data_IF_182794926546
#
_entry.id   IF_182794926546
#
_cell.length_a   1.000
_cell.length_b   1.000
_cell.length_c   1.000
_cell.angle_alpha   90.00
_cell.angle_beta   90.00
_cell.angle_gamma   90.00
#
_symmetry.space_group_name_H-M   'P 1'
#
loop_
_entity.id
_entity.type
_entity.pdbx_description
1 polymer ?
#
# COMPACT_ATOMS: atom_id res chain seq x y z
N UNK A 1 11.16 5.99 -21.67
CA UNK A 1 9.94 6.47 -21.32
C UNK A 1 10.29 8.01 -22.44
N UNK A 2 9.15 8.90 -22.45
CA UNK A 2 9.63 10.35 -22.88
C UNK A 2 9.85 11.19 -21.47
N UNK A 3 10.93 12.21 -21.88
CA UNK A 3 11.61 13.01 -20.93
C UNK A 3 10.36 13.92 -19.71
N UNK A 4 9.25 13.63 -20.11
CA UNK A 4 8.39 14.32 -19.69
C UNK A 4 7.45 13.37 -18.75
N UNK A 5 7.55 12.00 -19.09
CA UNK A 5 6.48 10.86 -18.18
C UNK A 5 7.24 10.83 -16.87
N UNK A 6 5.94 11.20 -15.60
CA UNK A 6 5.92 10.18 -14.09
C UNK A 6 5.55 9.31 -14.46
N UNK A 7 6.03 7.77 -13.57
CA UNK A 7 5.42 6.57 -13.75
C UNK A 7 5.49 6.76 -11.91
N UNK A 8 4.46 6.20 -11.14
CA UNK A 8 3.80 6.23 -9.62
C UNK A 8 3.59 4.35 -9.57
N UNK A 9 3.98 3.94 -8.55
CA UNK A 9 3.35 2.32 -8.03
C UNK A 9 2.50 2.86 -6.67
N UNK A 10 1.74 2.40 -6.94
CA UNK A 10 0.48 2.90 -5.85
C UNK A 10 0.54 1.43 -4.67
N UNK A 11 0.72 1.28 -3.88
CA UNK A 11 0.65 0.20 -2.81
C UNK A 11 0.23 0.86 -1.70
N UNK A 12 -0.42 -0.47 -0.77
CA UNK A 12 -0.69 -0.54 0.56
C UNK A 12 0.61 -0.24 1.93
N UNK A 13 0.64 0.39 2.83
CA UNK A 13 1.43 0.46 3.94
C UNK A 13 1.53 -0.34 4.53
N UNK A 14 0.83 -2.03 4.36
CA UNK A 14 1.25 -3.08 4.73
C UNK A 14 2.13 -3.98 4.12
N UNK A 15 1.98 -3.55 2.60
CA UNK A 15 2.89 -4.54 1.72
C UNK A 15 4.02 -3.19 2.07
N UNK A 16 4.41 -2.31 2.00
CA UNK A 16 5.73 -1.24 1.92
C UNK A 16 6.08 -1.46 3.09
N UNK A 17 5.75 -2.08 4.39
CA UNK A 17 6.62 -1.92 5.07
C UNK A 17 7.49 -3.06 5.44
N UNK A 18 6.96 -3.93 3.77
CA UNK A 18 8.69 -5.33 3.35
C UNK A 18 9.05 -4.80 1.96
N UNK A 19 9.16 -3.57 1.88
CA UNK A 19 9.14 -3.18 0.54
C UNK A 19 10.59 -3.27 0.37
N UNK A 20 11.67 -3.05 1.47
CA UNK A 20 13.12 -3.35 1.34
C UNK A 20 13.50 -4.91 0.95
N UNK A 21 12.84 -5.98 1.38
CA UNK A 21 12.82 -7.13 0.45
C UNK A 21 11.81 -7.53 -0.29
N UNK A 22 11.79 -6.75 -0.96
CA UNK A 22 11.94 -7.18 -2.41
C UNK A 22 12.95 -7.32 -3.47
N UNK A 23 12.68 -7.91 -4.34
CA UNK A 23 13.55 -7.98 -5.59
C UNK A 23 13.67 -7.27 -6.62
N UNK A 24 15.32 -5.99 -6.13
CA UNK A 24 15.95 -5.70 -6.68
C UNK A 24 14.83 -4.39 -6.48
N UNK A 25 14.17 -4.04 -4.95
CA UNK A 25 13.98 -2.75 -4.35
C UNK A 25 14.26 -1.28 -4.42
N UNK A 26 15.90 -1.13 -4.61
CA UNK A 26 16.82 -0.03 -5.07
C UNK A 26 15.92 0.16 -6.20
N UNK A 27 15.96 -0.63 -7.01
CA UNK A 27 15.82 -0.02 -8.94
C UNK A 27 14.95 -0.04 -9.04
N UNK A 28 13.90 -0.16 -8.16
CA UNK A 28 12.04 0.05 -8.22
C UNK A 28 12.21 1.41 -8.19
N UNK A 29 12.67 1.95 -6.82
CA UNK A 29 12.69 3.21 -6.62
C UNK A 29 13.51 4.14 -7.05
N UNK A 30 14.67 4.24 -8.13
CA UNK A 30 14.75 4.70 -9.40
C UNK A 30 14.16 4.60 -10.66
N UNK A 31 13.27 4.19 -10.80
CA UNK A 31 12.42 3.82 -12.01
C UNK A 31 10.80 4.65 -11.60
N UNK A 32 10.02 4.40 -10.42
CA UNK A 32 9.08 5.36 -10.18
C UNK A 32 8.95 6.34 -8.71
N UNK A 33 8.20 6.55 -8.72
CA UNK A 33 7.64 7.57 -7.43
C UNK A 33 6.54 6.28 -6.34
N UNK A 34 6.50 6.71 -5.70
CA UNK A 34 5.32 5.58 -4.65
C UNK A 34 4.22 6.45 -3.75
N UNK A 35 3.18 6.15 -4.33
CA UNK A 35 1.92 6.28 -3.41
C UNK A 35 1.49 5.52 -2.51
N UNK A 36 1.55 5.47 -1.43
CA UNK A 36 1.35 4.75 -0.21
C UNK A 36 0.31 4.93 0.10
N UNK A 37 -0.88 4.16 0.10
CA UNK A 37 -2.11 3.94 1.34
C UNK A 37 -2.20 3.75 2.42
N UNK A 38 -2.02 4.95 3.28
CA UNK A 38 -1.78 4.75 4.98
C UNK A 38 -3.08 4.32 5.78
N UNK A 39 -2.59 3.25 6.87
CA UNK A 39 -3.76 2.77 7.81
C UNK A 39 -3.43 4.09 8.69
N UNK A 40 -4.35 3.88 9.54
CA UNK A 40 -3.99 4.45 10.74
C UNK A 40 -3.31 3.02 11.70
N UNK A 41 -1.97 4.25 12.35
CA UNK A 41 -1.45 3.47 13.59
C UNK A 41 0.23 3.19 13.05
N UNK A 42 0.17 3.90 11.44
CA UNK A 42 1.34 3.81 11.03
C UNK A 42 2.22 5.80 11.16
N UNK A 43 3.78 5.59 11.47
CA UNK A 43 4.41 6.98 11.34
C UNK A 43 5.43 7.21 10.30
N UNK A 44 5.56 8.73 9.58
CA UNK A 44 6.54 8.76 8.84
C UNK A 44 7.55 8.16 9.28
N UNK A 45 8.30 8.26 10.33
CA UNK A 45 9.26 7.40 10.61
C UNK A 45 9.43 5.88 10.15
N UNK A 46 8.27 5.13 10.13
CA UNK A 46 8.04 4.16 9.84
C UNK A 46 8.12 3.68 8.55
N UNK A 47 7.58 4.32 7.63
CA UNK A 47 7.91 4.89 6.47
C UNK A 47 9.33 4.55 5.65
N UNK A 48 9.63 5.39 6.76
CA UNK A 48 10.80 6.20 5.87
C UNK A 48 12.68 4.87 6.40
N UNK A 49 12.18 4.20 7.82
CA UNK A 49 12.81 3.04 7.91
C UNK A 49 12.07 1.79 7.31
N UNK A 50 11.48 1.73 6.25
CA UNK A 50 10.98 0.82 5.49
C UNK A 50 11.22 0.77 4.22
N UNK A 51 12.39 2.34 3.93
CA UNK A 51 12.98 1.72 2.81
C UNK A 51 14.34 1.01 2.58
N UNK A 52 15.12 0.92 1.53
CA UNK A 52 16.02 0.13 1.35
C UNK A 52 17.37 0.78 2.15
N UNK A 53 18.11 0.06 2.37
CA UNK A 53 19.23 0.77 3.59
C UNK A 53 20.01 1.94 2.79
N UNK A 54 20.35 2.16 1.34
CA UNK A 54 21.01 2.96 0.78
C UNK A 54 19.95 4.32 0.79
N UNK A 55 18.71 4.06 0.59
CA UNK A 55 17.86 4.95 0.51
C UNK A 55 17.19 5.61 2.32
N UNK A 56 17.99 4.76 2.91
CA UNK A 56 17.33 4.89 4.36
C UNK A 56 17.73 6.27 4.91
N UNK A 57 16.96 7.23 5.59
CA UNK A 57 17.73 8.34 6.25
C UNK A 57 18.27 7.65 7.77
N UNK A 58 19.32 8.80 8.62
CA UNK A 58 20.21 8.19 9.59
C UNK A 58 19.09 8.16 10.79
N UNK A 59 18.74 7.21 11.84
CA UNK A 59 17.88 7.13 12.82
C UNK A 59 17.70 8.68 13.64
N UNK A 60 18.55 9.76 13.70
CA UNK A 60 18.66 10.72 14.08
C UNK A 60 17.81 12.11 13.04
N UNK A 61 17.28 11.44 11.85
CA UNK A 61 16.66 12.11 11.04
C UNK A 61 15.31 11.70 11.41
N UNK A 62 15.01 10.57 11.47
CA UNK A 62 13.46 9.63 11.82
C UNK A 62 13.19 9.96 13.17
N UNK A 63 13.71 9.73 14.28
CA UNK A 63 13.62 10.19 15.36
C UNK A 63 12.45 11.40 15.82
N UNK A 64 12.47 12.72 15.44
CA UNK A 64 11.55 13.53 15.59
C UNK A 64 9.92 13.29 14.66
N UNK A 65 10.39 12.43 13.73
CA UNK A 65 9.18 12.16 13.03
C UNK A 65 8.24 10.66 13.82
N UNK A 66 8.80 9.99 14.76
CA UNK A 66 8.50 8.93 15.13
C UNK A 66 6.74 8.77 15.54
N UNK A 67 5.93 9.55 15.73
CA UNK A 67 5.18 9.88 16.39
C UNK A 67 3.94 10.82 15.33
N UNK A 68 4.66 11.36 14.22
CA UNK A 68 3.89 11.98 13.17
C UNK A 68 3.30 11.05 12.28
N UNK A 69 1.69 11.42 12.10
CA UNK A 69 0.93 10.23 11.14
C UNK A 69 1.76 10.24 10.03
N UNK A 70 1.41 8.85 9.38
CA UNK A 70 2.23 9.34 7.84
C UNK A 70 0.87 9.86 6.87
N UNK A 71 1.40 10.92 6.80
CA UNK A 71 0.86 11.84 5.85
C UNK A 71 1.82 13.12 4.81
N UNK A 72 0.97 13.56 3.79
CA UNK A 72 2.14 14.29 3.14
C UNK A 72 2.91 13.39 1.94
N UNK A 73 4.01 14.08 1.55
CA UNK A 73 4.92 13.52 0.86
C UNK A 73 6.59 13.30 1.34
N UNK A 74 6.98 12.34 1.63
CA UNK A 74 8.22 11.83 2.31
C UNK A 74 9.10 12.02 1.52
N UNK A 75 10.02 13.37 0.74
CA UNK A 75 10.74 13.70 -0.24
C UNK A 75 12.31 13.20 0.47
N UNK A 76 12.99 12.47 -0.29
CA UNK A 76 14.60 11.82 0.15
C UNK A 76 15.44 12.19 -0.91
N UNK A 77 16.78 12.32 -0.91
CA UNK A 77 18.08 11.94 -1.90
C UNK A 77 17.55 10.61 -2.33
N UNK A 78 16.90 10.37 -3.74
CA UNK A 78 16.69 9.42 -4.50
C UNK A 78 15.18 8.82 -4.84
N UNK A 79 14.72 9.57 -3.82
CA UNK A 79 12.99 8.71 -3.43
C UNK A 79 12.14 9.80 -2.90
N UNK A 80 10.94 9.55 -3.73
CA UNK A 80 9.70 10.30 -3.26
C UNK A 80 8.53 9.38 -3.03
N UNK A 81 8.22 9.73 -1.74
CA UNK A 81 6.82 8.80 -1.33
C UNK A 81 5.44 9.54 -0.94
N UNK A 82 4.58 9.21 -1.69
CA UNK A 82 3.87 10.12 -1.47
C UNK A 82 2.49 9.66 -0.69
N UNK A 83 1.93 9.89 0.46
CA UNK A 83 1.11 8.93 1.18
C UNK A 83 -0.25 9.67 1.64
N UNK A 84 -1.28 8.48 1.07
CA UNK A 84 -2.35 8.84 1.08
C UNK A 84 -3.40 8.71 2.50
N UNK A 85 -3.34 9.71 3.20
CA UNK A 85 -3.97 9.30 4.76
C UNK A 85 -5.66 9.23 4.74
N UNK A 86 -6.34 9.45 3.53
CA UNK A 86 -7.81 9.60 3.81
C UNK A 86 -8.11 8.10 2.87
N UNK A 87 -7.45 7.02 2.51
CA UNK A 87 -8.28 6.13 1.96
C UNK A 87 -8.14 5.09 3.39
N UNK A 88 -9.03 4.71 3.64
CA UNK A 88 -9.82 4.21 5.11
C UNK A 88 -11.00 3.06 4.55
N UNK A 89 -10.81 1.46 3.90
CA UNK A 89 -12.13 1.12 3.81
C UNK A 89 -12.04 -0.17 4.39
N UNK A 90 -12.30 -0.85 5.49
CA UNK A 90 -12.41 -1.75 6.02
C UNK A 90 -13.20 -3.15 5.63
N UNK A 91 -12.01 -3.42 4.45
CA UNK A 91 -12.51 -4.37 4.07
C UNK A 91 -11.40 -5.19 3.60
N UNK A 92 -10.95 -6.40 3.50
CA UNK A 92 -9.57 -7.91 2.72
C UNK A 92 -10.62 -8.37 1.94
N UNK A 93 -9.91 -8.84 0.73
CA UNK A 93 -9.72 -10.04 0.15
C UNK A 93 -9.87 -11.42 0.96
N UNK A 94 -9.58 -11.51 2.24
CA UNK A 94 -10.23 -12.28 3.42
C UNK A 94 -11.49 -12.38 4.24
N UNK A 95 -11.91 -11.21 3.61
CA UNK A 95 -13.26 -11.22 4.04
C UNK A 95 -14.85 -11.36 3.66
N UNK A 96 -13.90 -10.88 2.53
CA UNK A 96 -14.48 -11.28 0.80
C UNK A 96 -15.05 -12.52 0.63
N UNK A 97 -13.91 -13.55 0.95
CA UNK A 97 -13.78 -15.06 0.63
C UNK A 97 -14.56 -15.84 1.80
N UNK A 98 -14.74 -15.28 2.84
CA UNK A 98 -15.13 -15.56 3.55
C UNK A 98 -16.50 -15.69 4.04
N UNK A 99 -16.94 -14.02 3.63
CA UNK A 99 -18.65 -13.95 3.56
C UNK A 99 -19.01 -14.86 1.97
N UNK A 100 -18.31 -15.08 1.22
CA UNK A 100 -18.65 -15.84 0.28
C UNK A 100 -18.91 -17.75 0.36
N UNK A 101 -18.01 -17.71 0.95
CA UNK A 101 -18.27 -18.98 1.70
C UNK A 101 -19.18 -19.49 2.54
N UNK A 102 -19.42 -17.98 3.14
CA UNK A 102 -20.53 -18.34 4.67
C UNK A 102 -22.08 -17.85 3.91
N UNK A 103 -22.21 -17.80 2.72
CA UNK A 103 -23.12 -17.16 1.66
C UNK A 103 -23.79 -16.10 2.21
N UNK A 104 -23.14 -15.03 2.28
CA UNK A 104 -23.22 -13.70 2.79
C UNK A 104 -23.25 -12.91 1.69
N UNK A 105 -24.61 -11.77 1.98
CA UNK A 105 -24.10 -10.75 0.81
C UNK A 105 -22.73 -10.05 0.65
N UNK A 106 -22.87 -9.85 -0.54
CA UNK A 106 -21.48 -9.26 -1.08
C UNK A 106 -21.05 -8.07 -1.24
N UNK A 107 -22.57 -7.02 -1.27
CA UNK A 107 -22.57 -5.75 -1.82
C UNK A 107 -22.17 -4.47 -0.72
N UNK A 108 -21.50 -4.73 0.55
CA UNK A 108 -20.61 -3.73 1.42
C UNK A 108 -19.19 -4.20 1.10
N UNK A 109 -19.05 -4.73 0.03
CA UNK A 109 -17.48 -5.28 -0.08
C UNK A 109 -17.11 -4.93 -1.68
N UNK A 110 -17.89 -5.25 -2.32
CA UNK A 110 -17.44 -5.39 -3.94
C UNK A 110 -18.45 -4.55 -4.46
N UNK A 111 -18.30 -4.11 -5.67
CA UNK A 111 -19.15 -3.68 -7.08
C UNK A 111 -20.35 -4.68 -7.03
N UNK A 112 -21.47 -4.50 -7.51
CA UNK A 112 -22.43 -5.18 -7.70
C UNK A 112 -21.95 -6.30 -8.77
N UNK A 113 -21.71 -6.00 -10.28
CA UNK A 113 -20.87 -6.55 -10.91
C UNK A 113 -20.27 -7.83 -10.71
N UNK A 114 -19.27 -7.11 -10.00
CA UNK A 114 -18.05 -8.40 -9.11
C UNK A 114 -18.67 -9.23 -8.29
N UNK A 115 -19.81 -8.73 -7.81
CA UNK A 115 -20.85 -9.90 -6.93
C UNK A 115 -21.19 -10.91 -7.95
N UNK A 116 -21.96 -10.35 -9.13
CA UNK A 116 -22.83 -10.81 -9.39
C UNK A 116 -21.60 -12.12 -10.47
N UNK A 117 -20.58 -11.53 -10.83
CA UNK A 117 -19.55 -12.28 -11.81
C UNK A 117 -19.15 -13.72 -10.31
N UNK A 118 -18.83 -13.24 -9.11
CA UNK A 118 -18.21 -14.36 -8.49
C UNK A 118 -19.30 -15.19 -8.42
N UNK A 119 -20.62 -14.78 -7.88
CA UNK A 119 -22.25 -15.57 -7.81
C UNK A 119 -22.00 -16.70 -9.26
N UNK A 120 -21.85 -16.34 -10.30
CA UNK A 120 -21.73 -16.72 -11.62
C UNK A 120 -20.99 -17.95 -12.22
N UNK A 121 -19.83 -17.80 -11.73
CA UNK A 121 -18.46 -18.49 -11.61
C UNK A 121 -18.69 -19.67 -10.57
N UNK A 122 -19.15 -19.87 -9.28
CA UNK A 122 -18.78 -20.56 -8.43
C UNK A 122 -17.48 -20.00 -7.32
N UNK A 123 -17.03 -18.67 -8.03
CA UNK A 123 -15.54 -18.83 -6.99
C UNK A 123 -15.73 -18.61 -5.50
N UNK A 124 -14.72 -19.16 -4.79
CA UNK A 124 -14.69 -19.07 -3.20
C UNK A 124 -15.81 -19.30 -2.85
N UNK A 125 -16.53 -20.26 -3.32
CA UNK A 125 -17.84 -21.01 -2.70
C UNK A 125 -17.23 -22.24 -2.22
N UNK A 126 -15.65 -22.76 -1.85
CA UNK A 126 -15.86 -23.68 -0.76
C UNK A 126 -15.91 -24.76 -1.86
N UNK A 127 -15.01 -26.17 -1.69
CA UNK A 127 -15.55 -27.41 -2.29
C UNK A 127 -16.29 -27.93 -1.23
#
# INVERSE_FOLDING_TARGET
MKKSERLFFLIGIDAFDEIATWHEAEALFQQCEFIVASRPGHSLADVANALPESLRPAPAVTKPFAKQPAKGDLVLSGVTVHLLDNVHQPVSATAIREAVAAKRPLGKFVDPAVAEYIKKTGLYSGR
#
